data_IF_775458659218
#
_entry.id   IF_775458659218
#
_cell.length_a   1.000
_cell.length_b   1.000
_cell.length_c   1.000
_cell.angle_alpha   90.00
_cell.angle_beta   90.00
_cell.angle_gamma   90.00
#
_symmetry.space_group_name_H-M   'P 1'
#
loop_
_entity.id
_entity.type
_entity.pdbx_description
1 polymer ?
#
# COMPACT_ATOMS: atom_id res chain seq x y z
N UNK A 1 -2.16 -7.92 11.81
CA UNK A 1 -2.34 -6.48 12.21
C UNK A 1 -1.69 -5.58 11.05
N UNK A 2 -0.29 -5.84 10.09
CA UNK A 2 -0.10 -4.94 9.33
C UNK A 2 -1.42 -5.07 7.79
N UNK A 3 -2.11 -6.58 7.81
CA UNK A 3 -2.85 -6.70 6.30
C UNK A 3 -4.15 -5.23 6.72
N UNK A 4 -4.44 -5.41 8.14
CA UNK A 4 -5.75 -4.61 8.47
C UNK A 4 -5.15 -3.09 7.98
N UNK A 5 -3.55 -2.40 8.21
CA UNK A 5 -3.39 -1.32 8.11
C UNK A 5 -3.08 -0.52 6.70
N UNK A 6 -3.04 -1.89 6.29
CA UNK A 6 -2.89 -1.41 4.43
C UNK A 6 -4.24 -1.36 3.48
N UNK A 7 -5.05 -2.02 4.50
CA UNK A 7 -6.76 -1.82 3.90
C UNK A 7 -7.26 -0.45 4.33
N UNK A 8 -6.75 -0.37 5.61
CA UNK A 8 -7.04 0.93 5.83
C UNK A 8 -6.77 2.33 5.51
N UNK A 9 -5.49 1.85 4.80
CA UNK A 9 -4.48 2.80 4.03
C UNK A 9 -5.47 3.09 2.49
N UNK A 10 -5.89 2.06 1.91
CA UNK A 10 -6.81 1.46 0.55
C UNK A 10 -8.21 2.48 1.10
N UNK A 11 -8.65 2.22 2.18
CA UNK A 11 -9.77 3.07 2.50
C UNK A 11 -9.52 4.93 2.17
N UNK A 12 -8.78 4.96 3.02
CA UNK A 12 -8.36 6.50 3.47
C UNK A 12 -8.22 6.94 2.12
N UNK A 13 -7.14 6.32 0.76
CA UNK A 13 -7.40 6.60 -0.53
C UNK A 13 -8.62 7.03 -0.85
N UNK A 14 -9.46 5.93 -1.23
CA UNK A 14 -11.09 5.97 -1.71
C UNK A 14 -11.64 7.38 -0.98
N UNK A 15 -11.38 7.61 0.54
CA UNK A 15 -11.99 9.18 1.00
C UNK A 15 -11.61 9.63 0.53
N UNK A 16 -10.23 10.29 0.15
CA UNK A 16 -9.29 11.36 0.14
C UNK A 16 -10.32 11.82 -1.79
N UNK A 17 -10.34 10.33 -2.56
CA UNK A 17 -10.94 10.92 -3.81
C UNK A 17 -12.33 11.19 -4.09
N UNK A 18 -13.31 10.55 -3.05
CA UNK A 18 -13.78 10.91 -2.80
C UNK A 18 -14.25 12.79 -2.55
N UNK A 19 -13.48 12.84 -1.41
CA UNK A 19 -13.43 14.91 -1.22
C UNK A 19 -12.68 15.35 -2.69
N UNK A 20 -12.00 14.53 -2.89
CA UNK A 20 -11.17 15.78 -4.62
C UNK A 20 -12.30 16.03 -5.16
N UNK A 21 -13.03 14.84 -5.46
CA UNK A 21 -14.16 15.02 -6.72
C UNK A 21 -15.27 15.81 -6.42
N UNK A 22 -15.79 15.88 -4.81
CA UNK A 22 -16.21 17.03 -4.66
C UNK A 22 -15.94 18.57 -4.29
N UNK A 23 -14.75 18.33 -4.66
CA UNK A 23 -14.11 19.99 -4.32
C UNK A 23 -13.55 20.25 -2.56
N UNK A 24 -13.67 19.19 -1.81
CA UNK A 24 -13.21 19.35 -0.65
C UNK A 24 -12.01 18.90 -0.35
N UNK A 25 -11.72 19.22 1.00
CA UNK A 25 -10.01 19.41 1.22
C UNK A 25 -9.78 17.87 1.55
N UNK A 26 -8.78 17.17 0.67
CA UNK A 26 -8.51 15.91 0.37
C UNK A 26 -7.08 15.52 0.43
N UNK A 27 -6.36 16.46 1.14
CA UNK A 27 -4.81 16.79 0.77
C UNK A 27 -4.76 15.76 2.11
N UNK A 28 -5.42 15.76 3.40
CA UNK A 28 -4.70 15.03 4.61
C UNK A 28 -4.63 13.44 4.46
N UNK A 29 -6.25 13.02 3.87
CA UNK A 29 -6.96 11.64 3.55
C UNK A 29 -5.48 11.34 2.40
N UNK A 30 -4.89 11.41 1.58
CA UNK A 30 -4.11 11.27 0.87
C UNK A 30 -2.49 11.24 1.25
N UNK A 31 -2.21 12.35 2.43
CA UNK A 31 -1.03 12.07 3.29
C UNK A 31 -1.03 10.82 4.14
N UNK A 32 -2.23 10.53 4.67
CA UNK A 32 -2.42 9.22 5.60
C UNK A 32 -2.21 8.12 4.50
N UNK A 33 -2.79 8.24 3.86
CA UNK A 33 -2.57 7.09 2.73
C UNK A 33 -1.50 6.74 2.49
N UNK A 34 -0.61 7.79 1.88
CA UNK A 34 0.91 7.68 1.76
C UNK A 34 1.56 7.11 2.61
N UNK A 35 1.94 8.00 4.01
CA UNK A 35 2.05 7.36 5.46
C UNK A 35 1.89 6.09 5.74
N UNK A 36 0.87 5.19 5.32
CA UNK A 36 0.53 3.98 5.34
C UNK A 36 1.11 2.82 4.57
N UNK A 37 1.14 3.53 3.16
CA UNK A 37 1.72 2.66 2.09
C UNK A 37 3.13 2.92 2.36
N UNK A 38 3.39 3.79 2.61
CA UNK A 38 5.47 3.70 3.37
C UNK A 38 5.53 2.51 4.05
N UNK A 39 4.92 2.32 5.44
CA UNK A 39 4.92 2.03 6.62
C UNK A 39 5.42 0.69 6.41
N UNK A 40 4.33 -0.08 5.73
CA UNK A 40 3.99 -1.13 4.84
C UNK A 40 5.34 -1.77 4.34
N UNK A 41 5.90 -0.56 3.14
CA UNK A 41 6.76 -0.99 2.49
C UNK A 41 8.05 -0.97 3.37
N UNK A 42 8.58 0.12 4.16
CA UNK A 42 9.43 -0.33 4.80
C UNK A 42 9.61 -1.50 5.70
N UNK A 43 8.42 -2.14 6.77
CA UNK A 43 8.43 -3.47 6.78
C UNK A 43 8.48 -4.56 6.01
N UNK A 44 8.25 -4.45 4.77
CA UNK A 44 8.45 -5.21 3.84
C UNK A 44 9.91 -5.49 3.57
N UNK A 45 10.69 -4.51 3.38
CA UNK A 45 12.11 -4.40 3.09
C UNK A 45 12.50 -4.73 4.43
N UNK A 46 12.11 -4.61 5.35
CA UNK A 46 12.69 -5.25 6.44
C UNK A 46 12.91 -6.64 6.49
N UNK A 47 12.11 -7.39 6.41
CA UNK A 47 11.44 -8.74 6.42
C UNK A 47 12.31 -9.34 5.12
N UNK A 48 12.39 -8.90 3.97
CA UNK A 48 13.22 -9.12 2.93
C UNK A 48 14.64 -9.05 3.27
N UNK A 49 15.05 -8.35 3.97
CA UNK A 49 16.80 -8.28 4.64
C UNK A 49 16.64 -8.99 5.68
N UNK A 50 15.93 -9.19 6.27
CA UNK A 50 15.52 -10.51 7.67
C UNK A 50 16.15 -11.75 6.80
N UNK A 51 15.30 -12.27 6.29
CA UNK A 51 14.91 -13.14 5.30
C UNK A 51 15.73 -13.68 3.88
N UNK A 52 16.81 -12.59 3.99
CA UNK A 52 17.65 -12.93 2.69
C UNK A 52 18.23 -14.25 2.97
N UNK A 53 18.85 -14.94 3.56
CA UNK A 53 18.82 -16.17 3.12
C UNK A 53 18.13 -17.01 2.83
N UNK A 54 16.70 -17.01 2.87
CA UNK A 54 15.45 -17.73 1.90
C UNK A 54 15.43 -16.84 0.12
N UNK A 55 16.49 -15.77 0.02
CA UNK A 55 16.48 -15.65 -1.26
C UNK A 55 18.07 -16.25 -1.93
N UNK A 56 18.55 -17.53 -1.59
CA UNK A 56 19.58 -17.91 -1.84
C UNK A 56 19.40 -18.43 -3.02
N UNK A 57 18.33 -18.61 -3.64
CA UNK A 57 17.84 -19.52 -4.87
C UNK A 57 16.82 -18.36 -5.57
N UNK A 58 16.77 -17.10 -5.35
CA UNK A 58 15.68 -16.00 -6.15
C UNK A 58 14.45 -16.56 -6.00
N UNK A 59 14.18 -17.32 -5.10
CA UNK A 59 12.32 -18.00 -4.64
C UNK A 59 11.67 -17.08 -3.84
N UNK A 60 11.41 -15.85 -4.68
CA UNK A 60 10.25 -14.80 -3.93
C UNK A 60 9.21 -15.52 -3.61
N UNK A 61 8.91 -16.83 -3.84
CA UNK A 61 7.91 -18.13 -3.00
C UNK A 61 8.00 -18.18 -2.36
N UNK A 62 9.39 -18.57 -1.79
CA UNK A 62 10.08 -19.32 -0.73
C UNK A 62 9.64 -17.89 0.56
N UNK A 63 10.24 -17.32 -0.11
CA UNK A 63 10.11 -16.16 0.84
C UNK A 63 8.70 -15.52 1.55
N UNK A 64 7.86 -15.75 0.69
CA UNK A 64 5.78 -15.39 1.00
C UNK A 64 5.62 -16.46 1.67
N UNK A 65 5.99 -17.98 1.54
CA UNK A 65 5.63 -18.80 2.26
C UNK A 65 5.72 -19.03 3.87
N UNK A 66 7.58 -18.51 3.82
CA UNK A 66 8.01 -18.24 5.17
C UNK A 66 7.87 -17.00 6.10
N UNK A 67 7.37 -16.10 4.96
CA UNK A 67 7.02 -14.83 5.66
C UNK A 67 5.64 -14.61 6.73
N UNK A 68 5.55 -15.21 7.80
CA UNK A 68 4.47 -15.01 8.45
C UNK A 68 3.72 -14.18 8.16
N UNK A 69 3.50 -12.99 7.21
CA UNK A 69 2.56 -11.57 6.90
C UNK A 69 2.35 -11.88 5.65
N UNK A 70 1.02 -11.62 5.29
CA UNK A 70 0.39 -11.72 4.13
C UNK A 70 0.71 -10.91 3.16
N UNK A 71 2.13 -10.66 2.91
CA UNK A 71 2.96 -9.72 1.66
C UNK A 71 2.63 -9.40 0.51
N UNK A 72 2.11 -11.06 0.35
CA UNK A 72 1.39 -10.48 -1.60
C UNK A 72 0.11 -9.59 -1.44
N UNK A 73 -0.89 -9.88 -0.44
CA UNK A 73 -2.20 -8.81 -0.61
C UNK A 73 -1.70 -7.31 -0.04
N UNK A 74 -0.95 -6.87 1.15
CA UNK A 74 0.15 -6.04 1.57
C UNK A 74 0.31 -5.52 0.08
N UNK A 75 1.37 -6.06 -0.38
CA UNK A 75 1.55 -5.32 -1.44
C UNK A 75 1.38 -4.88 -2.71
N UNK A 76 -0.35 -5.69 -2.94
CA UNK A 76 -1.48 -5.27 -3.78
C UNK A 76 -2.11 -4.17 -3.65
N UNK A 77 -2.41 -3.95 -2.17
CA UNK A 77 -2.95 -2.52 -1.36
C UNK A 77 -2.24 -1.44 -1.55
N UNK A 78 -1.16 -1.40 -1.04
CA UNK A 78 -0.01 -0.66 -1.49
C UNK A 78 0.31 0.28 -2.68
N UNK A 79 0.46 -0.93 -3.95
CA UNK A 79 -0.07 -0.44 -4.92
C UNK A 79 -0.95 0.10 -5.89
N UNK A 80 -2.38 -0.23 -5.10
CA UNK A 80 -3.72 0.41 -5.47
C UNK A 80 -4.02 1.76 -4.52
N UNK A 81 -2.89 2.24 -3.26
CA UNK A 81 -2.75 3.42 -2.51
C UNK A 81 -1.51 4.27 -4.03
N UNK A 82 -0.86 3.80 -4.24
CA UNK A 82 -0.35 4.57 -4.98
C UNK A 82 -0.78 5.05 -6.23
N UNK A 83 -1.52 4.12 -7.34
CA UNK A 83 -2.37 4.19 -8.34
C UNK A 83 -3.12 5.15 -8.80
N UNK A 84 -3.98 4.64 -7.34
CA UNK A 84 -4.99 5.92 -7.04
C UNK A 84 -5.06 7.09 -6.79
N UNK A 85 -3.92 7.34 -6.10
CA UNK A 85 -3.38 8.52 -5.67
C UNK A 85 -2.53 9.49 -7.21
N UNK A 86 -2.39 8.74 -7.94
CA UNK A 86 -1.71 9.60 -9.07
C UNK A 86 -2.55 9.73 -9.77
N UNK A 87 -3.49 8.83 -10.34
CA UNK A 87 -4.33 9.52 -11.43
C UNK A 87 -5.42 10.81 -10.94
N UNK A 88 -5.04 11.58 -11.93
CA UNK A 88 -5.87 13.07 -11.93
C UNK A 88 -7.20 12.88 -11.59
N UNK A 89 -7.91 13.68 -10.92
CA UNK A 89 -9.82 13.67 -10.82
C UNK A 89 -10.58 13.74 -12.20
N UNK A 90 -9.52 14.74 -13.03
CA UNK A 90 -10.64 14.65 -13.92
C UNK A 90 -10.78 13.29 -14.50
N UNK A 91 -10.09 12.37 -14.55
CA UNK A 91 -10.09 11.07 -15.10
C UNK A 91 -11.50 10.40 -14.72
N UNK A 92 -12.00 10.94 -13.38
CA UNK A 92 -13.31 10.51 -12.51
C UNK A 92 -14.14 11.36 -13.05
N UNK A 93 -13.63 12.92 -13.04
CA UNK A 93 -15.02 13.71 -13.55
C UNK A 93 -15.77 13.26 -14.96
N UNK A 94 -16.84 12.50 -15.43
CA UNK A 94 -17.55 12.99 -16.45
C UNK A 94 -18.58 13.45 -16.64
#
# INVERSE_FOLDING_TARGET
MLLIIAIGGVIFTIIGRIMEIQNRSFIFYKLISYLIAISCLIKFIYDVIKYDSYFTNTSWEAFFEVASTDYRRILIYVLIIFIFNLIPSSFFKK
#
